data_IF_173338075008
#
_entry.id   IF_173338075008
#
_cell.length_a   1.000
_cell.length_b   1.000
_cell.length_c   1.000
_cell.angle_alpha   90.00
_cell.angle_beta   90.00
_cell.angle_gamma   90.00
#
_symmetry.space_group_name_H-M   'P 1'
#
loop_
_entity.id
_entity.type
_entity.pdbx_description
1 polymer ?
#
# COMPACT_ATOMS: atom_id res chain seq x y z
N UNK A 1 -16.30 35.36 16.14
CA UNK A 1 -17.33 35.28 17.25
C UNK A 1 -18.36 35.72 16.19
N UNK A 2 -19.61 34.44 16.02
CA UNK A 2 -20.78 34.70 15.27
C UNK A 2 -21.86 35.56 15.99
N UNK A 3 -21.69 36.69 16.05
CA UNK A 3 -22.66 38.08 16.60
C UNK A 3 -24.14 37.52 16.71
N UNK A 4 -24.52 36.67 15.24
CA UNK A 4 -25.80 36.20 15.46
C UNK A 4 -26.04 34.79 16.21
N UNK A 5 -25.27 33.58 16.41
CA UNK A 5 -25.22 32.62 17.17
C UNK A 5 -25.30 33.44 18.61
N UNK A 6 -24.72 33.87 19.12
CA UNK A 6 -24.18 34.41 20.45
C UNK A 6 -25.96 35.03 20.64
N UNK A 7 -26.28 36.02 20.01
CA UNK A 7 -27.75 36.78 20.22
C UNK A 7 -28.51 35.95 20.33
N UNK A 8 -28.60 34.77 19.72
CA UNK A 8 -30.20 33.99 19.49
C UNK A 8 -29.90 32.98 20.64
N UNK A 9 -28.57 31.98 21.70
CA UNK A 9 -28.41 31.43 22.71
C UNK A 9 -28.50 32.49 23.35
N UNK A 10 -28.14 33.65 23.78
CA UNK A 10 -28.65 34.57 24.65
C UNK A 10 -30.12 34.89 25.37
N UNK A 11 -30.26 34.92 23.73
CA UNK A 11 -32.55 34.93 24.14
C UNK A 11 -32.72 33.54 24.56
N UNK A 12 -32.65 32.35 23.94
CA UNK A 12 -32.64 31.48 24.30
C UNK A 12 -33.03 30.53 25.55
N UNK A 13 -31.20 31.29 26.22
CA UNK A 13 -31.28 31.21 27.85
C UNK A 13 -31.51 32.05 29.08
N UNK A 14 -32.15 33.09 28.20
CA UNK A 14 -33.13 34.42 28.85
C UNK A 14 -34.23 33.52 28.90
N UNK A 15 -34.54 33.00 28.12
CA UNK A 15 -36.21 32.33 27.61
C UNK A 15 -36.49 32.06 28.60
N UNK A 16 -35.51 30.52 28.80
CA UNK A 16 -35.42 29.39 29.62
C UNK A 16 -35.08 29.48 30.96
N UNK A 17 -34.34 30.81 31.66
CA UNK A 17 -34.04 30.97 32.76
C UNK A 17 -35.64 32.24 33.43
N UNK A 18 -36.55 32.62 32.57
CA UNK A 18 -37.11 32.80 33.20
C UNK A 18 -38.34 32.62 33.27
N UNK A 19 -38.41 31.34 33.45
CA UNK A 19 -39.63 30.20 33.80
C UNK A 19 -38.88 29.83 35.45
N UNK A 20 -38.00 30.70 35.85
CA UNK A 20 -37.31 30.32 37.27
C UNK A 20 -37.62 31.82 38.03
N UNK A 21 -37.88 31.79 38.84
CA UNK A 21 -38.02 33.40 39.74
C UNK A 21 -36.84 33.81 39.88
N UNK A 22 -35.96 34.25 38.88
CA UNK A 22 -34.26 35.24 39.07
C UNK A 22 -34.91 36.41 39.02
N UNK A 23 -34.23 37.24 40.17
CA UNK A 23 -33.96 38.51 39.85
C UNK A 23 -33.65 38.94 37.86
N UNK A 24 -34.03 40.03 37.96
CA UNK A 24 -33.60 40.25 36.60
C UNK A 24 -32.21 40.70 36.08
N UNK A 25 -31.50 41.15 36.87
CA UNK A 25 -29.89 41.32 37.02
C UNK A 25 -29.22 40.09 37.13
N UNK A 26 -29.78 39.17 37.35
CA UNK A 26 -29.04 38.07 38.01
C UNK A 26 -28.91 36.93 36.64
N UNK A 27 -30.69 37.11 36.02
CA UNK A 27 -31.12 36.47 35.13
C UNK A 27 -30.09 36.65 33.45
N UNK A 28 -29.77 38.41 33.61
CA UNK A 28 -29.33 39.04 32.11
C UNK A 28 -27.55 38.48 32.62
N UNK A 29 -26.81 38.14 33.33
CA UNK A 29 -25.93 38.06 34.05
C UNK A 29 -25.68 36.58 33.44
N UNK A 30 -26.43 35.79 33.84
CA UNK A 30 -26.55 34.50 33.95
C UNK A 30 -26.44 33.70 32.61
N UNK A 31 -27.15 34.37 31.69
CA UNK A 31 -27.66 34.26 30.11
C UNK A 31 -26.49 34.83 29.55
N UNK A 32 -25.99 35.63 29.82
CA UNK A 32 -24.98 36.13 29.15
C UNK A 32 -23.26 35.57 29.58
N UNK A 33 -23.14 34.95 30.74
CA UNK A 33 -22.15 33.58 30.79
C UNK A 33 -22.28 32.48 30.15
N UNK A 34 -23.72 32.35 30.41
CA UNK A 34 -24.01 30.72 29.14
C UNK A 34 -23.78 30.67 28.24
N UNK A 35 -24.39 31.94 26.84
CA UNK A 35 -24.08 32.62 25.89
C UNK A 35 -22.35 32.50 25.49
N UNK A 36 -21.88 32.57 26.39
CA UNK A 36 -20.04 33.17 26.30
C UNK A 36 -19.87 31.92 25.90
N UNK A 37 -20.19 30.66 26.85
CA UNK A 37 -19.50 29.35 27.28
C UNK A 37 -20.41 28.48 25.62
N UNK A 38 -21.26 28.40 25.61
CA UNK A 38 -22.11 28.02 24.37
C UNK A 38 -21.07 28.38 23.35
N UNK A 39 -20.90 29.72 22.90
CA UNK A 39 -19.60 30.02 21.91
C UNK A 39 -18.02 29.73 21.79
N UNK A 40 -18.14 29.49 23.57
CA UNK A 40 -16.59 28.61 23.29
C UNK A 40 -16.62 27.87 22.88
N UNK A 41 -17.87 27.08 23.61
CA UNK A 41 -17.39 25.30 22.77
C UNK A 41 -17.92 25.06 21.44
N UNK A 42 -18.73 26.04 20.96
CA UNK A 42 -19.07 25.72 19.64
C UNK A 42 -17.49 26.24 18.83
N UNK A 43 -16.61 27.24 18.74
CA UNK A 43 -14.96 27.16 18.71
C UNK A 43 -14.61 26.08 18.66
N UNK A 44 -14.63 25.52 20.14
CA UNK A 44 -13.74 24.67 20.65
C UNK A 44 -13.89 23.55 19.35
N UNK A 45 -15.45 22.89 19.02
CA UNK A 45 -16.10 22.40 18.14
C UNK A 45 -15.55 22.44 16.77
N UNK A 46 -15.44 23.35 16.24
CA UNK A 46 -15.15 24.09 15.45
C UNK A 46 -13.38 23.76 14.93
N UNK A 47 -12.80 23.94 15.61
CA UNK A 47 -11.22 23.54 16.16
C UNK A 47 -10.98 22.10 15.92
N UNK A 48 -11.79 21.56 16.82
CA UNK A 48 -11.55 19.78 16.88
C UNK A 48 -12.38 19.41 15.69
N UNK A 49 -12.92 19.83 14.94
CA UNK A 49 -13.76 19.55 13.65
C UNK A 49 -12.07 19.93 12.41
N UNK A 50 -11.80 20.89 12.35
CA UNK A 50 -11.05 21.32 11.36
C UNK A 50 -9.47 20.28 11.51
N UNK A 51 -9.39 20.01 13.01
CA UNK A 51 -8.21 19.46 13.23
C UNK A 51 -8.37 17.59 12.53
N UNK A 52 -9.59 17.76 12.68
CA UNK A 52 -10.01 16.01 12.45
C UNK A 52 -9.97 16.00 10.72
N UNK A 53 -10.67 17.20 10.07
CA UNK A 53 -9.98 16.97 8.51
C UNK A 53 -8.79 17.10 8.21
N UNK A 54 -7.67 17.67 9.39
CA UNK A 54 -6.52 17.95 8.75
C UNK A 54 -5.47 16.71 9.32
N UNK A 55 -6.40 15.85 9.83
CA UNK A 55 -5.67 14.22 10.33
C UNK A 55 -6.18 13.28 8.78
N UNK A 56 -7.58 13.43 8.50
CA UNK A 56 -7.83 12.94 7.54
C UNK A 56 -6.89 13.58 6.12
N UNK A 57 -6.90 14.20 5.68
CA UNK A 57 -5.59 15.09 4.64
C UNK A 57 -4.79 14.28 4.99
N UNK A 58 -4.05 14.15 6.19
CA UNK A 58 -2.58 13.80 6.16
C UNK A 58 -2.72 12.16 6.08
N UNK A 59 -3.48 11.53 6.43
CA UNK A 59 -3.79 9.95 6.19
C UNK A 59 -3.94 9.83 4.78
N UNK A 60 -4.39 10.72 3.80
CA UNK A 60 -4.89 10.24 2.37
C UNK A 60 -3.29 11.14 1.65
N UNK A 61 -2.34 11.94 2.47
CA UNK A 61 -1.42 12.24 1.97
C UNK A 61 -0.17 11.38 2.38
N UNK A 62 -0.40 10.50 3.27
CA UNK A 62 0.38 9.55 3.77
C UNK A 62 0.63 8.05 2.68
N UNK A 63 -0.54 7.80 2.96
CA UNK A 63 -1.39 6.73 1.49
C UNK A 63 -0.88 6.92 0.02
N UNK A 64 -0.93 8.03 0.07
CA UNK A 64 -0.59 8.02 -1.78
C UNK A 64 1.03 8.11 -1.52
N UNK A 65 1.66 8.49 -0.61
CA UNK A 65 3.02 8.68 -0.47
C UNK A 65 4.13 7.14 -0.65
N UNK A 66 3.18 6.62 0.94
CA UNK A 66 3.62 5.57 0.70
C UNK A 66 3.06 4.44 -0.82
N UNK A 67 2.30 4.76 -1.38
CA UNK A 67 1.97 3.92 -3.17
C UNK A 67 3.26 4.49 -3.92
N UNK A 68 3.82 5.80 -3.99
CA UNK A 68 4.49 6.59 -4.85
C UNK A 68 6.03 6.08 -4.20
N UNK A 69 6.06 5.79 -2.89
CA UNK A 69 7.50 4.72 -2.47
C UNK A 69 7.14 3.58 -3.39
N UNK A 70 6.52 3.13 -2.90
CA UNK A 70 6.27 1.72 -3.42
C UNK A 70 6.35 1.40 -4.63
N UNK A 71 6.15 2.18 -6.01
CA UNK A 71 6.43 2.23 -6.99
C UNK A 71 7.75 2.45 -7.49
N UNK A 72 8.65 3.76 -6.65
CA UNK A 72 9.63 3.79 -6.65
C UNK A 72 10.45 2.57 -6.89
N UNK A 73 9.83 1.90 -5.70
CA UNK A 73 11.31 1.21 -5.07
C UNK A 73 10.51 -0.11 -5.89
N UNK A 74 9.89 -0.17 -6.54
CA UNK A 74 9.77 -1.52 -7.62
C UNK A 74 10.09 -1.38 -9.00
N UNK A 75 10.29 -0.03 -9.38
CA UNK A 75 11.09 0.76 -10.59
C UNK A 75 12.86 0.71 -10.25
N UNK A 76 13.45 0.73 -9.17
CA UNK A 76 14.33 0.55 -8.90
C UNK A 76 14.70 -0.93 -8.74
N UNK A 77 14.12 -1.68 -8.30
CA UNK A 77 14.34 -3.50 -8.64
C UNK A 77 14.32 -3.99 -9.52
N UNK A 78 13.71 -3.19 -10.58
CA UNK A 78 13.32 -3.24 -11.82
C UNK A 78 14.72 -3.33 -12.60
N UNK A 79 15.21 -1.63 -12.35
CA UNK A 79 16.15 -1.59 -13.05
C UNK A 79 17.83 -2.35 -12.68
N UNK A 80 17.55 -2.93 -11.42
CA UNK A 80 18.71 -3.82 -10.70
C UNK A 80 18.71 -5.26 -11.46
N UNK A 81 17.38 -5.71 -11.65
CA UNK A 81 17.28 -6.71 -12.61
C UNK A 81 18.22 -6.60 -13.84
N UNK A 82 17.78 -5.97 -14.58
CA UNK A 82 17.80 -5.42 -16.23
C UNK A 82 19.12 -5.64 -16.28
N UNK A 83 19.91 -4.74 -14.88
CA UNK A 83 21.74 -4.48 -14.62
C UNK A 83 22.26 -5.63 -14.93
N UNK A 84 21.59 -6.96 -13.75
CA UNK A 84 21.84 -8.14 -13.70
C UNK A 84 21.78 -8.65 -14.45
N UNK A 85 21.32 -9.22 -15.64
CA UNK A 85 20.51 -9.76 -16.69
C UNK A 85 21.54 -9.18 -17.87
N UNK A 86 21.64 -7.86 -18.04
CA UNK A 86 22.60 -7.58 -19.05
C UNK A 86 24.26 -8.03 -18.52
N UNK A 87 24.19 -7.82 -17.11
CA UNK A 87 25.72 -8.35 -16.59
C UNK A 87 26.42 -10.25 -16.87
N UNK A 88 25.27 -10.53 -16.79
CA UNK A 88 25.21 -12.54 -16.90
C UNK A 88 25.41 -12.08 -18.49
N UNK A 89 24.56 -11.58 -19.27
CA UNK A 89 24.59 -11.85 -20.87
C UNK A 89 25.97 -11.64 -21.42
N UNK A 90 26.70 -10.27 -20.52
CA UNK A 90 28.46 -9.62 -20.96
C UNK A 90 29.09 -10.73 -20.45
N UNK A 91 29.34 -11.65 -19.16
CA UNK A 91 29.94 -12.73 -18.78
C UNK A 91 29.72 -13.77 -19.77
N UNK A 92 28.93 -13.95 -20.32
CA UNK A 92 28.29 -15.28 -21.26
C UNK A 92 28.93 -14.87 -22.95
N UNK A 93 29.41 -14.06 -23.41
CA UNK A 93 29.76 -13.19 -24.60
C UNK A 93 31.11 -12.78 -24.20
N UNK A 94 31.77 -12.49 -23.11
CA UNK A 94 32.81 -12.77 -22.33
C UNK A 94 33.78 -14.05 -22.56
N UNK A 95 32.86 -15.15 -22.19
CA UNK A 95 33.53 -16.54 -21.72
C UNK A 95 33.24 -17.19 -23.81
N UNK A 96 32.19 -16.89 -24.47
CA UNK A 96 32.47 -17.41 -25.73
C UNK A 96 33.90 -16.23 -26.15
N UNK A 97 33.79 -15.42 -26.25
CA UNK A 97 35.30 -14.72 -27.03
C UNK A 97 36.34 -15.54 -26.27
N UNK A 98 36.82 -15.65 -25.21
CA UNK A 98 37.96 -16.31 -24.96
C UNK A 98 38.09 -17.81 -25.41
N UNK A 99 37.05 -18.03 -25.41
CA UNK A 99 36.99 -19.83 -25.77
C UNK A 99 37.65 -19.75 -27.49
N UNK A 100 36.75 -18.73 -28.02
CA UNK A 100 36.97 -18.42 -29.50
C UNK A 100 38.55 -18.05 -29.52
N UNK A 101 38.99 -17.34 -28.63
CA UNK A 101 40.00 -16.68 -28.93
C UNK A 101 41.15 -17.97 -28.53
N UNK A 102 41.16 -18.93 -27.48
CA UNK A 102 41.84 -20.20 -27.40
C UNK A 102 42.00 -21.50 -28.50
N UNK A 103 40.40 -21.11 -29.29
CA UNK A 103 40.50 -22.28 -30.22
C UNK A 103 41.46 -21.82 -31.44
N UNK A 104 41.65 -20.33 -31.82
CA UNK A 104 42.21 -19.76 -32.55
C UNK A 104 43.85 -19.95 -32.16
N UNK A 105 44.36 -19.81 -31.24
CA UNK A 105 45.24 -20.21 -30.91
C UNK A 105 45.80 -21.58 -30.71
N UNK A 106 44.70 -22.71 -30.64
CA UNK A 106 44.95 -23.74 -30.28
C UNK A 106 45.37 -24.34 -32.11
N UNK A 107 44.56 -23.84 -33.23
CA UNK A 107 45.08 -24.34 -34.20
C UNK A 107 45.88 -23.48 -35.03
N UNK A 108 46.44 -22.44 -34.37
CA UNK A 108 47.46 -21.64 -34.78
C UNK A 108 48.97 -22.22 -34.03
N UNK A 109 48.82 -23.18 -32.88
CA UNK A 109 50.24 -23.90 -32.65
C UNK A 109 50.19 -25.45 -33.22
N UNK A 110 48.98 -25.96 -33.75
CA UNK A 110 48.41 -26.87 -34.36
C UNK A 110 49.21 -26.93 -35.92
N UNK A 111 48.68 -25.43 -36.79
CA UNK A 111 49.27 -25.33 -37.74
C UNK A 111 50.80 -25.24 -37.72
N UNK A 112 51.40 -24.79 -37.33
CA UNK A 112 52.84 -24.42 -36.70
C UNK A 112 54.01 -25.27 -36.20
N UNK A 113 53.21 -26.37 -35.42
CA UNK A 113 54.60 -27.54 -34.88
C UNK A 113 54.93 -27.94 -36.31
N UNK A 114 56.30 -28.03 -35.75
CA UNK A 114 56.80 -28.95 -37.37
C UNK A 114 56.95 -30.57 -36.72
N UNK A 115 56.74 -30.77 -35.85
CA UNK A 115 56.68 -32.22 -35.14
C UNK A 115 55.58 -33.23 -34.98
N UNK A 116 54.66 -32.23 -35.44
CA UNK A 116 52.68 -32.47 -34.95
C UNK A 116 52.78 -32.25 -33.34
N UNK A 117 51.43 -32.22 -33.02
CA UNK A 117 51.04 -32.46 -31.71
C UNK A 117 50.67 -33.86 -31.34
N UNK A 118 50.74 -34.47 -30.69
CA UNK A 118 50.30 -35.52 -30.20
C UNK A 118 48.96 -35.38 -29.95
N UNK A 119 48.11 -36.84 -30.84
CA UNK A 119 46.53 -36.56 -30.64
C UNK A 119 45.94 -36.51 -29.35
N UNK A 120 46.23 -36.94 -28.27
CA UNK A 120 46.34 -36.92 -26.60
C UNK A 120 46.23 -35.67 -25.72
N UNK A 121 47.64 -34.37 -26.80
CA UNK A 121 47.85 -33.28 -25.98
C UNK A 121 46.83 -32.10 -26.80
N UNK A 122 46.34 -32.65 -28.02
CA UNK A 122 45.24 -31.82 -28.67
C UNK A 122 43.92 -31.42 -28.13
N UNK A 123 43.40 -33.18 -27.77
CA UNK A 123 42.34 -33.48 -27.09
C UNK A 123 41.92 -32.93 -25.95
N UNK A 124 43.56 -33.52 -25.19
CA UNK A 124 43.45 -32.64 -23.50
C UNK A 124 43.39 -30.86 -23.42
N UNK A 125 43.76 -29.91 -24.47
CA UNK A 125 43.54 -29.05 -24.46
C UNK A 125 42.23 -28.42 -25.22
N UNK A 126 41.85 -29.05 -26.03
CA UNK A 126 40.39 -28.77 -27.00
C UNK A 126 39.57 -29.15 -25.74
N UNK A 127 39.63 -30.14 -25.27
CA UNK A 127 38.69 -30.72 -23.54
C UNK A 127 38.76 -29.30 -23.02
N UNK A 128 40.17 -28.44 -22.39
CA UNK A 128 40.23 -27.83 -21.68
C UNK A 128 39.29 -26.28 -22.05
N UNK A 129 39.90 -26.18 -23.59
CA UNK A 129 38.94 -24.51 -23.75
C UNK A 129 37.96 -25.10 -24.09
N UNK A 130 37.23 -25.97 -24.29
CA UNK A 130 35.43 -26.67 -23.95
C UNK A 130 35.06 -26.09 -22.46
N UNK A 131 35.66 -26.41 -21.82
CA UNK A 131 35.49 -26.08 -20.41
C UNK A 131 35.38 -24.24 -20.36
N UNK A 132 35.75 -23.52 -21.29
CA UNK A 132 35.65 -22.10 -20.81
C UNK A 132 34.44 -21.78 -20.82
N UNK A 133 33.54 -21.51 -20.08
CA UNK A 133 32.36 -20.39 -19.66
C UNK A 133 31.10 -21.59 -19.08
N UNK A 134 31.89 -23.14 -18.51
CA UNK A 134 31.15 -23.69 -17.97
C UNK A 134 31.32 -23.50 -16.46
N UNK A 135 30.48 -23.96 -15.37
CA UNK A 135 30.18 -23.80 -13.72
C UNK A 135 31.21 -25.17 -13.63
N UNK A 136 31.70 -24.82 -12.47
CA UNK A 136 32.71 -25.91 -11.56
C UNK A 136 32.04 -26.42 -10.31
N UNK A 137 31.59 -27.54 -10.14
CA UNK A 137 31.19 -28.03 -8.65
C UNK A 137 32.11 -28.69 -7.81
N UNK A 138 33.59 -29.17 -8.24
CA UNK A 138 34.43 -29.36 -7.51
C UNK A 138 35.72 -29.38 -8.17
N UNK A 139 37.11 -29.59 -8.02
CA UNK A 139 38.60 -29.72 -8.53
C UNK A 139 39.08 -31.15 -7.82
N UNK A 140 38.97 -32.12 -8.48
CA UNK A 140 38.85 -33.39 -7.79
C UNK A 140 40.64 -33.65 -8.43
N UNK A 141 41.51 -33.31 -7.25
CA UNK A 141 42.96 -32.92 -7.24
C UNK A 141 43.81 -34.14 -7.73
N UNK A 142 43.15 -35.65 -7.50
CA UNK A 142 43.99 -36.21 -6.92
C UNK A 142 44.59 -37.18 -8.32
N UNK A 143 43.93 -37.43 -9.13
CA UNK A 143 44.01 -37.55 -10.73
C UNK A 143 44.26 -37.15 -11.82
N UNK A 144 45.03 -35.46 -11.54
CA UNK A 144 45.30 -34.77 -13.04
C UNK A 144 44.17 -34.40 -13.66
N UNK A 145 42.62 -34.83 -13.59
CA UNK A 145 41.94 -35.05 -14.44
C UNK A 145 40.33 -34.25 -13.21
N UNK A 146 39.71 -33.10 -14.06
CA UNK A 146 38.75 -32.66 -13.53
C UNK A 146 37.63 -33.39 -13.88
N UNK A 147 37.18 -34.44 -12.53
CA UNK A 147 35.86 -34.77 -12.91
C UNK A 147 34.74 -34.03 -12.96
N UNK A 148 34.07 -33.77 -14.09
CA UNK A 148 32.95 -32.94 -14.53
C UNK A 148 31.62 -33.58 -13.78
N UNK A 149 31.12 -32.98 -13.00
CA UNK A 149 29.70 -33.70 -12.59
C UNK A 149 28.64 -32.85 -13.76
N UNK A 150 27.79 -33.47 -14.93
CA UNK A 150 26.66 -32.66 -15.43
C UNK A 150 25.33 -32.45 -14.66
N UNK A 151 25.91 -31.12 -13.85
CA UNK A 151 25.02 -30.42 -13.40
C UNK A 151 24.73 -29.29 -14.57
N UNK A 152 23.64 -29.59 -15.45
CA UNK A 152 22.85 -28.86 -16.03
C UNK A 152 23.28 -27.56 -15.15
N UNK A 153 23.55 -26.73 -16.17
CA UNK A 153 23.99 -25.24 -15.86
C UNK A 153 22.91 -24.90 -14.52
N UNK A 154 23.85 -24.31 -13.89
CA UNK A 154 23.27 -24.21 -12.05
C UNK A 154 22.51 -23.41 -12.53
N UNK A 155 21.09 -23.33 -12.99
CA UNK A 155 20.17 -22.37 -13.04
C UNK A 155 20.15 -21.17 -11.52
N UNK A 156 20.28 -22.02 -10.98
CA UNK A 156 20.25 -20.62 -9.31
C UNK A 156 20.10 -19.22 -10.05
N UNK A 157 21.26 -18.58 -10.76
CA UNK A 157 21.25 -16.83 -10.65
C UNK A 157 19.98 -16.78 -11.61
N UNK A 158 19.54 -17.41 -12.91
CA UNK A 158 18.13 -17.50 -13.42
C UNK A 158 17.00 -17.61 -12.72
N UNK A 159 17.42 -18.47 -11.49
CA UNK A 159 16.25 -19.14 -10.95
C UNK A 159 15.86 -17.91 -9.94
N UNK A 160 17.00 -17.71 -9.60
CA UNK A 160 16.58 -16.26 -8.57
C UNK A 160 16.32 -15.30 -9.32
N UNK A 161 16.71 -14.78 -10.60
CA UNK A 161 16.19 -14.04 -11.16
C UNK A 161 14.46 -14.35 -11.96
N UNK A 162 14.42 -15.53 -11.94
CA UNK A 162 13.08 -15.97 -12.28
C UNK A 162 12.07 -15.81 -11.19
N UNK A 163 12.70 -16.31 -10.01
CA UNK A 163 11.65 -15.94 -8.72
C UNK A 163 11.58 -14.54 -8.20
N UNK A 164 12.71 -13.56 -8.41
CA UNK A 164 12.48 -11.98 -8.37
C UNK A 164 11.29 -11.55 -9.41
N UNK A 165 11.59 -12.06 -10.68
CA UNK A 165 10.47 -11.91 -11.99
C UNK A 165 9.25 -12.03 -11.38
N UNK A 166 8.94 -13.57 -10.79
CA UNK A 166 7.37 -13.81 -10.80
C UNK A 166 7.35 -13.22 -9.20
N UNK A 167 7.84 -13.18 -8.30
CA UNK A 167 7.76 -12.29 -7.36
C UNK A 167 6.93 -10.92 -7.35
N UNK A 168 7.96 -10.17 -8.47
CA UNK A 168 7.37 -8.83 -8.67
C UNK A 168 6.15 -8.79 -9.60
N UNK A 169 6.04 -9.84 -10.49
CA UNK A 169 4.73 -10.37 -10.98
C UNK A 169 3.35 -10.63 -9.92
N UNK A 170 3.93 -11.20 -9.01
CA UNK A 170 2.76 -11.43 -8.25
C UNK A 170 2.73 -9.95 -7.25
N UNK A 171 3.70 -9.03 -6.78
CA UNK A 171 3.47 -8.02 -6.64
C UNK A 171 2.82 -6.60 -7.70
N UNK A 172 2.77 -7.15 -9.10
CA UNK A 172 2.25 -6.47 -9.54
C UNK A 172 0.40 -7.15 -10.04
N UNK A 173 0.37 -8.44 -9.93
CA UNK A 173 -0.92 -8.51 -9.59
C UNK A 173 -1.67 -8.60 -8.37
N UNK A 174 -0.60 -8.72 -7.57
CA UNK A 174 -1.23 -8.09 -6.49
C UNK A 174 -1.35 -6.40 -5.91
N UNK A 175 -0.07 -5.89 -6.38
CA UNK A 175 -0.19 -4.56 -6.79
C UNK A 175 -1.11 -3.68 -8.33
N UNK A 176 -2.25 -4.69 -8.04
CA UNK A 176 -3.20 -3.61 -8.69
C UNK A 176 -3.12 -2.68 -8.03
N UNK A 177 -3.06 -1.79 -8.68
CA UNK A 177 -2.85 -0.16 -7.90
C UNK A 177 -3.72 0.32 -6.83
N UNK A 178 -5.44 -0.44 -7.02
CA UNK A 178 -6.38 -0.19 -6.78
C UNK A 178 -6.41 -1.08 -4.83
N UNK A 179 -6.38 0.01 -4.16
CA UNK A 179 -6.51 -0.07 -2.44
C UNK A 179 -8.04 0.54 -1.74
N UNK A 180 -8.54 -0.09 -1.61
CA UNK A 180 -9.90 0.62 -0.81
C UNK A 180 -9.25 0.46 0.89
N UNK A 181 -9.45 1.62 1.46
CA UNK A 181 -9.73 2.06 2.92
C UNK A 181 -10.77 2.22 3.43
N UNK A 182 -11.31 1.91 4.68
CA UNK A 182 -12.30 2.50 4.99
C UNK A 182 -12.37 2.78 6.11
N UNK A 183 -12.16 4.25 6.93
CA UNK A 183 -12.14 4.70 8.19
C UNK A 183 -13.53 5.31 8.54
N UNK A 184 -13.21 5.03 10.40
CA UNK A 184 -15.01 6.25 10.90
C UNK A 184 -14.06 6.65 11.91
N UNK A 185 -14.46 7.72 12.19
CA UNK A 185 -14.37 8.87 13.22
C UNK A 185 -14.86 8.04 14.64
N UNK A 186 -15.70 7.16 14.35
CA UNK A 186 -15.97 6.74 15.99
C UNK A 186 -16.57 5.34 15.57
N UNK A 187 -16.34 3.90 16.09
CA UNK A 187 -16.49 2.77 16.41
C UNK A 187 -18.06 2.32 16.95
N UNK A 188 -18.28 3.19 18.03
CA UNK A 188 -19.49 3.17 18.65
C UNK A 188 -20.23 4.46 18.41
N UNK A 189 -21.17 4.53 18.68
CA UNK A 189 -22.51 5.61 18.68
C UNK A 189 -24.22 5.50 19.23
N UNK A 190 -24.48 6.35 19.80
CA UNK A 190 -25.42 6.20 20.19
C UNK A 190 -26.80 6.15 19.21
N UNK A 191 -27.62 5.66 19.82
CA UNK A 191 -28.75 5.67 18.54
C UNK A 191 -28.90 7.14 18.34
N UNK A 192 -29.59 7.18 17.34
CA UNK A 192 -29.16 8.50 16.45
C UNK A 192 -28.14 9.29 15.81
N UNK A 193 -26.91 9.18 17.13
CA UNK A 193 -26.21 9.88 16.37
C UNK A 193 -25.26 9.97 15.17
N UNK A 194 -25.12 10.36 14.51
CA UNK A 194 -24.27 10.50 13.26
C UNK A 194 -22.93 10.32 13.45
N UNK A 195 -22.14 9.41 12.60
CA UNK A 195 -21.08 8.77 12.14
C UNK A 195 -20.47 9.08 10.96
N UNK A 196 -19.60 10.04 11.05
CA UNK A 196 -18.76 10.26 9.90
C UNK A 196 -17.49 9.11 9.46
N UNK A 197 -17.74 8.60 8.07
CA UNK A 197 -17.49 7.52 7.32
C UNK A 197 -16.45 8.23 6.47
N UNK A 198 -15.18 7.53 6.34
CA UNK A 198 -14.63 8.00 5.35
C UNK A 198 -13.85 6.56 4.14
N UNK A 199 -14.12 6.60 3.10
CA UNK A 199 -13.55 5.90 2.11
C UNK A 199 -13.00 6.46 1.32
N UNK A 200 -11.88 5.62 1.03
CA UNK A 200 -10.72 6.11 0.28
C UNK A 200 -10.61 5.06 -0.73
N UNK A 201 -10.05 5.71 -1.69
CA UNK A 201 -10.27 4.68 -3.10
C UNK A 201 -8.82 5.05 -3.77
N UNK A 202 -7.95 4.09 -4.77
CA UNK A 202 -7.05 4.76 -5.67
C UNK A 202 -7.29 4.23 -7.41
N UNK A 203 -8.43 4.02 -6.82
CA UNK A 203 -9.12 3.16 -7.97
C UNK A 203 -9.07 4.57 -8.90
N UNK A 204 -8.64 4.94 -10.33
CA UNK A 204 -8.45 6.17 -10.70
C UNK A 204 -10.13 5.92 -11.89
N UNK A 205 -10.95 7.16 -11.83
CA UNK A 205 -12.64 7.23 -12.83
C UNK A 205 -13.46 5.98 -11.98
N UNK A 206 -13.55 5.95 -10.24
CA UNK A 206 -14.33 4.57 -9.92
C UNK A 206 -15.72 5.23 -9.61
N UNK A 207 -16.69 4.67 -9.51
CA UNK A 207 -17.61 4.54 -9.03
C UNK A 207 -17.66 4.26 -7.90
N UNK A 208 -17.70 5.10 -7.00
CA UNK A 208 -17.31 5.55 -5.34
C UNK A 208 -18.50 5.45 -4.31
N UNK A 209 -19.34 4.18 -3.64
CA UNK A 209 -20.47 4.09 -2.69
C UNK A 209 -20.07 3.45 -1.52
N UNK A 210 -21.11 4.22 -0.32
CA UNK A 210 -21.57 3.39 0.56
C UNK A 210 -22.70 2.61 0.47
N UNK A 211 -22.59 1.60 1.30
CA UNK A 211 -23.83 0.68 1.02
C UNK A 211 -23.81 0.06 2.15
N UNK A 212 -25.15 -0.76 2.38
CA UNK A 212 -25.87 -1.21 3.61
C UNK A 212 -25.48 -2.50 3.95
N UNK A 213 -26.15 -3.23 5.12
CA UNK A 213 -26.10 -4.88 5.34
C UNK A 213 -26.86 -5.18 3.79
N UNK A 214 -27.99 -4.68 3.16
CA UNK A 214 -28.96 -5.41 1.96
C UNK A 214 -27.97 -4.70 0.99
N UNK A 215 -26.32 -4.45 0.86
CA UNK A 215 -26.36 -3.78 -0.27
C UNK A 215 -26.99 -2.64 -1.31
N UNK A 216 -27.80 -1.82 -0.12
CA UNK A 216 -28.48 -0.62 -0.71
C UNK A 216 -27.29 0.48 -0.62
N UNK A 217 -27.34 1.64 -1.47
CA UNK A 217 -26.30 2.27 -1.60
C UNK A 217 -26.86 3.77 -0.66
N UNK A 218 -26.03 3.83 0.01
CA UNK A 218 -26.69 5.12 1.57
C UNK A 218 -25.68 6.55 0.91
N UNK A 219 -24.76 6.23 0.28
CA UNK A 219 -24.34 7.64 -0.20
C UNK A 219 -23.69 7.27 -1.08
N UNK A 220 -23.22 8.15 -2.39
CA UNK A 220 -22.18 8.36 -3.10
C UNK A 220 -20.58 9.44 -3.00
N UNK A 221 -19.56 9.02 -3.20
CA UNK A 221 -18.57 9.72 -2.74
C UNK A 221 -17.47 8.52 -1.71
N UNK A 222 -16.90 10.05 -1.44
CA UNK A 222 -15.69 9.72 -0.29
C UNK A 222 -15.98 9.73 1.04
N UNK A 223 -17.39 10.53 1.70
CA UNK A 223 -17.58 11.09 2.82
C UNK A 223 -19.00 9.93 2.72
N UNK A 224 -19.49 9.48 4.62
CA UNK A 224 -20.76 9.67 4.37
C UNK A 224 -21.29 9.52 6.04
N UNK A 225 -22.10 10.43 5.99
CA UNK A 225 -22.70 10.47 7.37
C UNK A 225 -23.69 9.56 7.48
N UNK A 226 -23.15 8.27 8.58
CA UNK A 226 -23.82 7.15 8.72
C UNK A 226 -24.66 7.81 9.88
N UNK A 227 -26.45 7.13 9.72
CA UNK A 227 -27.57 7.12 11.50
C UNK A 227 -28.03 6.01 11.33
N UNK A 228 -28.33 5.47 12.62
CA UNK A 228 -28.97 4.63 12.37
C UNK A 228 -30.04 4.28 13.62
N UNK A 229 -31.14 4.14 13.82
CA UNK A 229 -32.16 3.79 14.69
C UNK A 229 -32.27 2.68 15.18
N UNK A 230 -31.40 1.73 14.98
CA UNK A 230 -31.83 0.33 15.27
C UNK A 230 -30.17 0.21 16.34
N UNK A 231 -30.51 -0.27 17.58
CA UNK A 231 -29.75 -0.69 18.38
C UNK A 231 -29.13 -1.93 17.90
N UNK A 232 -27.41 -2.01 17.61
CA UNK A 232 -26.91 -3.40 17.27
C UNK A 232 -25.93 -2.77 16.48
N UNK A 233 -25.05 -4.17 16.16
CA UNK A 233 -23.71 -4.12 14.99
C UNK A 233 -24.78 -3.80 13.64
N UNK A 234 -23.74 -2.91 13.08
CA UNK A 234 -24.04 -2.53 11.62
C UNK A 234 -22.67 -2.32 10.67
N UNK A 235 -23.09 -3.17 9.55
CA UNK A 235 -21.58 -3.40 9.08
C UNK A 235 -22.17 -2.57 7.62
N UNK A 236 -21.29 -1.37 7.22
CA UNK A 236 -21.08 -0.82 6.29
C UNK A 236 -20.03 -1.10 5.29
N UNK A 237 -20.26 -1.42 4.45
CA UNK A 237 -19.24 -1.63 3.44
C UNK A 237 -19.09 -0.28 2.44
N UNK A 238 -17.94 0.01 1.85
CA UNK A 238 -17.54 0.84 0.44
C UNK A 238 -17.20 0.20 -0.45
N UNK A 239 -17.42 0.48 -1.61
CA UNK A 239 -17.23 0.18 -2.55
C UNK A 239 -16.46 1.10 -3.78
N UNK A 240 -15.84 0.63 -4.35
CA UNK A 240 -15.55 1.41 -5.89
C UNK A 240 -15.55 0.52 -6.68
N UNK A 241 -16.03 1.04 -7.58
CA UNK A 241 -16.48 -0.10 -9.21
C UNK A 241 -15.79 0.82 -10.22
N UNK A 242 -14.65 0.10 -11.12
CA UNK A 242 -14.30 0.33 -12.39
C UNK A 242 -14.64 -0.91 -13.61
N UNK A 243 -15.44 -0.64 -14.40
CA UNK A 243 -15.55 -1.82 -15.64
C UNK A 243 -16.13 -2.66 -15.00
N UNK A 244 -14.67 -3.81 -14.83
CA UNK A 244 -14.94 -5.31 -14.57
C UNK A 244 -14.13 -5.61 -13.19
N UNK A 245 -13.64 -4.53 -12.32
CA UNK A 245 -13.46 -4.72 -11.00
C UNK A 245 -13.91 -3.77 -10.09
N UNK A 246 -14.36 -4.42 -9.13
CA UNK A 246 -15.37 -4.19 -7.73
C UNK A 246 -14.23 -4.51 -6.41
N UNK A 247 -13.90 -3.24 -5.66
CA UNK A 247 -13.39 -3.41 -4.38
C UNK A 247 -14.42 -3.37 -3.37
N UNK A 248 -14.61 -3.96 -2.24
CA UNK A 248 -15.16 -3.49 -1.03
C UNK A 248 -14.33 -3.94 0.19
N UNK A 249 -14.20 -3.01 1.23
CA UNK A 249 -14.52 -2.92 2.36
C UNK A 249 -15.21 -2.71 3.59
N UNK A 250 -15.28 -3.70 4.35
CA UNK A 250 -16.31 -3.42 5.19
C UNK A 250 -15.81 -2.99 6.75
N UNK A 251 -16.46 -2.11 7.64
CA UNK A 251 -16.55 -2.05 8.46
C UNK A 251 -17.57 -1.89 9.81
N UNK A 252 -17.67 -2.17 10.94
CA UNK A 252 -18.46 -2.56 11.70
C UNK A 252 -18.78 -1.72 12.84
N UNK A 253 -19.96 -0.89 12.97
CA UNK A 253 -20.22 0.10 13.67
C UNK A 253 -21.08 -0.76 14.62
N UNK A 254 -20.97 -0.19 16.18
CA UNK A 254 -21.76 -0.89 17.05
C UNK A 254 -22.68 0.47 17.55
N UNK A 255 -23.95 0.67 17.15
CA UNK A 255 -25.17 1.56 17.69
C UNK A 255 -25.69 1.09 19.10
N UNK A 256 -25.50 2.15 20.54
CA UNK A 256 -25.83 1.40 21.43
C UNK A 256 -26.70 2.47 21.87
N UNK A 257 -28.13 2.17 23.08
CA UNK A 257 -28.99 2.93 23.42
C UNK A 257 -28.82 3.59 24.78
N UNK A 258 -29.32 5.29 24.68
CA UNK A 258 -28.49 5.77 25.39
C UNK A 258 -29.14 5.45 27.01
N UNK A 259 -28.21 4.78 27.70
CA UNK A 259 -28.80 4.66 29.33
C UNK A 259 -29.01 6.12 29.91
N UNK A 260 -28.84 6.62 29.54
CA UNK A 260 -28.99 8.09 30.64
C UNK A 260 -30.65 8.96 30.33
N UNK A 261 -31.47 8.14 29.23
CA UNK A 261 -32.51 8.38 29.03
C UNK A 261 -33.93 7.99 29.52
N UNK A 262 -33.25 7.23 30.67
CA UNK A 262 -34.22 6.14 31.38
C UNK A 262 -34.28 6.32 32.94
N UNK A 263 -32.79 7.04 33.42
CA UNK A 263 -32.86 7.72 34.74
C UNK A 263 -33.19 8.88 34.69
N UNK A 264 -34.94 9.00 35.05
CA UNK A 264 -35.98 10.18 35.73
C UNK A 264 -36.77 9.18 36.31
#
# INVERSE_FOLDING_TARGET
MDTTRFIRNFALFKEALQKQNFNNKDLNTMSMQAALQSEQLALDEQAQDLQNEQVRAKMQIDFLSMQSSLQAQKASTLNTLIQCHSMIKSLKDNAFINRANAYVSLLQVQANAPSGITENNFENVLNTILEIGKEYSSINKNSGKVVYSDREQTDDLKTILSNLSSELEKLNKDSEMNQIQLFSDKLEALKNEPIKLWGFSTLSNAEEGFYNEANEQIASGSVCLFRSDKVGKHIISFQAQKEDKIMVKKITINVVENSLQHGA
#
